data_IF_700090096018
#
_entry.id   IF_700090096018
#
_cell.length_a   1.000
_cell.length_b   1.000
_cell.length_c   1.000
_cell.angle_alpha   90.00
_cell.angle_beta   90.00
_cell.angle_gamma   90.00
#
_symmetry.space_group_name_H-M   'P 1'
#
loop_
_entity.id
_entity.type
_entity.pdbx_description
1 polymer ?
#
# COMPACT_ATOMS: atom_id res chain seq x y z
N UNK A 1 -26.75 0.96 -2.48
CA UNK A 1 -25.70 1.25 -3.15
C UNK A 1 -24.51 1.69 -3.16
N UNK A 2 -24.24 2.80 -2.49
CA UNK A 2 -22.90 3.01 -1.58
C UNK A 2 -21.83 2.20 -1.12
N UNK A 3 -21.86 1.23 -0.65
CA UNK A 3 -21.48 0.02 -0.33
C UNK A 3 -20.38 -0.83 -1.11
N UNK A 4 -20.60 -0.36 -2.21
CA UNK A 4 -20.35 -1.59 -3.35
C UNK A 4 -19.13 -0.54 -4.09
N UNK A 5 -18.85 0.62 -4.73
CA UNK A 5 -18.49 1.29 -4.81
C UNK A 5 -17.15 1.91 -4.13
N UNK A 6 -17.34 1.57 -2.26
CA UNK A 6 -16.47 2.39 -1.69
C UNK A 6 -15.45 0.97 -1.37
N UNK A 7 -15.81 -0.53 -1.73
CA UNK A 7 -14.89 -1.51 -2.03
C UNK A 7 -13.68 -1.87 -3.39
N UNK A 8 -14.64 -0.77 -4.14
CA UNK A 8 -14.04 -0.78 -5.29
C UNK A 8 -13.06 -0.24 -5.69
N UNK A 9 -12.90 1.33 -4.87
CA UNK A 9 -11.71 2.45 -4.45
C UNK A 9 -10.84 1.66 -3.83
N UNK A 10 -11.32 1.23 -2.89
CA UNK A 10 -10.19 0.83 -1.68
C UNK A 10 -9.67 -0.63 -2.51
N UNK A 11 -9.48 -1.47 -3.15
CA UNK A 11 -9.40 -1.98 -4.33
C UNK A 11 -8.67 -1.73 -5.22
N UNK A 12 -8.62 -0.23 -6.11
CA UNK A 12 -7.74 0.45 -6.99
C UNK A 12 -6.68 1.18 -6.41
N UNK A 13 -6.75 1.54 -4.83
CA UNK A 13 -5.98 2.47 -4.02
C UNK A 13 -4.82 1.23 -3.84
N UNK A 14 -4.96 -0.25 -3.37
CA UNK A 14 -3.68 -1.29 -3.28
C UNK A 14 -3.43 -1.37 -4.31
N UNK A 15 -3.89 -1.85 -5.47
CA UNK A 15 -3.34 -1.78 -7.25
C UNK A 15 -2.41 -0.57 -7.78
N UNK A 16 -2.65 0.66 -6.98
CA UNK A 16 -2.15 2.04 -7.53
C UNK A 16 -0.61 1.78 -6.55
N UNK A 17 -0.81 1.32 -5.23
CA UNK A 17 0.36 1.13 -3.83
C UNK A 17 1.07 0.42 -4.62
N UNK A 18 0.95 -0.62 -5.16
CA UNK A 18 1.61 -1.82 -6.13
C UNK A 18 2.11 -1.30 -7.36
N UNK A 19 1.29 -0.66 -8.36
CA UNK A 19 1.81 -0.15 -9.30
C UNK A 19 3.04 0.86 -9.17
N UNK A 20 2.91 1.76 -8.06
CA UNK A 20 4.32 2.90 -7.65
C UNK A 20 5.18 2.01 -7.29
N UNK A 21 5.08 1.15 -6.41
CA UNK A 21 6.17 0.26 -5.77
C UNK A 21 6.98 -0.49 -7.85
N UNK A 22 6.25 -0.78 -8.33
CA UNK A 22 6.48 -1.42 -9.59
C UNK A 22 7.71 -0.18 -10.40
N UNK A 23 6.83 0.89 -10.26
CA UNK A 23 7.33 2.47 -10.73
C UNK A 23 9.02 2.53 -10.13
N UNK A 24 8.70 2.37 -8.69
CA UNK A 24 9.85 3.06 -7.97
C UNK A 24 11.14 1.87 -8.55
N UNK A 25 11.07 0.62 -8.81
CA UNK A 25 11.60 -0.65 -9.11
C UNK A 25 12.40 -0.40 -10.67
N UNK A 26 11.49 0.13 -11.55
CA UNK A 26 12.09 0.40 -12.62
C UNK A 26 12.94 1.54 -12.63
N UNK A 27 12.61 2.90 -12.05
CA UNK A 27 13.28 3.54 -11.77
C UNK A 27 14.97 3.38 -11.25
N UNK A 28 14.89 2.54 -9.92
CA UNK A 28 15.79 2.12 -9.46
C UNK A 28 16.70 1.08 -9.99
N UNK A 29 16.26 0.29 -11.04
CA UNK A 29 16.80 -0.25 -12.40
C UNK A 29 17.88 0.62 -13.00
N UNK A 30 17.01 1.70 -13.51
CA UNK A 30 17.75 2.30 -14.29
C UNK A 30 18.88 3.50 -13.66
N UNK A 31 18.88 3.93 -12.10
CA UNK A 31 19.98 3.74 -11.37
C UNK A 31 21.20 3.03 -10.56
N UNK A 32 20.80 1.95 -11.22
CA UNK A 32 21.51 0.44 -10.87
C UNK A 32 21.76 0.41 -9.47
N UNK A 33 20.94 0.60 -8.55
CA UNK A 33 20.41 0.65 -7.31
C UNK A 33 20.31 -0.54 -7.25
N UNK A 34 20.79 -1.59 -5.98
CA UNK A 34 20.36 -3.19 -6.29
C UNK A 34 18.55 -3.08 -5.39
N UNK A 35 18.25 -2.20 -4.87
CA UNK A 35 16.89 -2.08 -4.12
C UNK A 35 15.70 -2.28 -5.25
N UNK A 36 15.65 -2.33 -6.75
CA UNK A 36 14.87 -2.55 -7.55
C UNK A 36 14.29 -3.76 -7.58
N UNK A 37 15.00 -4.88 -7.26
CA UNK A 37 14.22 -6.33 -6.83
C UNK A 37 13.02 -5.99 -5.74
N UNK A 38 13.70 -5.63 -4.35
CA UNK A 38 12.94 -5.51 -3.52
C UNK A 38 11.61 -4.78 -3.79
N UNK A 39 11.62 -3.81 -4.83
CA UNK A 39 10.41 -3.02 -5.19
C UNK A 39 9.58 -3.31 -6.02
N UNK A 40 9.84 -4.49 -6.91
CA UNK A 40 9.73 -5.41 -7.96
C UNK A 40 8.98 -6.28 -7.41
N UNK A 41 9.32 -7.25 -6.52
CA UNK A 41 8.66 -7.92 -5.38
C UNK A 41 7.69 -7.34 -4.73
N UNK A 42 8.18 -6.37 -4.37
CA UNK A 42 6.71 -5.95 -3.22
C UNK A 42 5.71 -5.38 -4.33
N UNK A 43 5.73 -4.93 -4.99
CA UNK A 43 4.87 -4.55 -6.61
C UNK A 43 3.94 -5.59 -7.21
N UNK A 44 4.81 -6.22 -7.30
CA UNK A 44 4.13 -7.79 -7.46
C UNK A 44 3.25 -8.59 -6.29
N UNK A 45 4.10 -9.07 -5.41
CA UNK A 45 3.11 -8.98 -4.24
C UNK A 45 1.95 -8.45 -3.63
N UNK A 46 2.07 -7.18 -3.98
CA UNK A 46 0.99 -6.26 -3.65
C UNK A 46 -0.39 -6.07 -4.57
N UNK A 47 -0.01 -6.03 -5.99
CA UNK A 47 -1.35 -6.47 -7.16
C UNK A 47 -1.38 -7.89 -6.87
N UNK A 48 -0.73 -8.80 -6.52
CA UNK A 48 -1.12 -10.49 -6.46
C UNK A 48 -1.92 -10.54 -5.64
N UNK A 49 -2.01 -9.74 -4.48
CA UNK A 49 -2.84 -9.80 -3.10
C UNK A 49 -4.11 -9.34 -3.35
N UNK A 50 -3.56 -7.92 -4.02
CA UNK A 50 -4.53 -6.96 -4.55
C UNK A 50 -6.64 -8.08 -5.35
N UNK A 51 -5.70 -8.73 -6.29
CA UNK A 51 -6.48 -9.29 -6.74
C UNK A 51 -6.99 -10.30 -6.26
N UNK A 52 -7.03 -11.13 -5.30
CA UNK A 52 -7.39 -12.28 -4.28
C UNK A 52 -7.93 -11.23 -3.09
N UNK A 53 -7.60 -10.14 -2.76
CA UNK A 53 -8.43 -9.42 -1.52
C UNK A 53 -9.96 -9.70 -1.37
N UNK A 54 -10.73 -9.77 -2.47
CA UNK A 54 -12.17 -9.85 -1.93
C UNK A 54 -12.39 -11.52 -1.77
N UNK A 55 -11.73 -12.39 -2.51
CA UNK A 55 -11.91 -13.61 -1.55
C UNK A 55 -11.36 -13.68 -0.30
N UNK A 56 -10.18 -13.11 0.28
CA UNK A 56 -9.96 -13.45 1.56
C UNK A 56 -10.57 -12.71 2.65
N UNK A 57 -11.03 -11.35 2.30
CA UNK A 57 -12.24 -10.74 3.06
C UNK A 57 -13.15 -11.41 3.42
N UNK A 58 -13.34 -11.85 2.53
CA UNK A 58 -15.12 -13.00 3.07
C UNK A 58 -14.60 -14.05 4.21
N UNK A 59 -13.72 -14.50 4.38
CA UNK A 59 -12.96 -15.21 5.48
C UNK A 59 -11.91 -14.73 6.43
N UNK A 60 -11.30 -13.62 6.55
CA UNK A 60 -10.95 -12.89 6.98
C UNK A 60 -10.93 -11.47 7.16
N UNK A 61 -11.72 -11.32 8.55
CA UNK A 61 -12.45 -9.82 8.74
C UNK A 61 -11.59 -8.79 8.46
N UNK A 62 -10.04 -9.21 9.37
CA UNK A 62 -9.28 -8.41 9.37
C UNK A 62 -8.36 -8.07 8.43
N UNK A 63 -7.96 -8.46 7.58
CA UNK A 63 -7.75 -8.63 6.22
C UNK A 63 -7.66 -8.00 5.17
N UNK A 64 -8.58 -6.49 5.60
CA UNK A 64 -8.41 -4.92 4.89
C UNK A 64 -7.39 -4.02 5.44
N UNK A 65 -7.25 -3.90 6.86
CA UNK A 65 -6.63 -3.30 7.44
C UNK A 65 -5.37 -3.74 7.68
N UNK A 66 -5.25 -4.70 7.57
CA UNK A 66 -3.75 -5.46 7.30
C UNK A 66 -3.27 -4.87 5.80
N UNK A 67 -4.09 -5.23 4.64
CA UNK A 67 -3.56 -4.54 3.36
C UNK A 67 -2.99 -3.04 3.71
N UNK A 68 -4.06 -1.82 4.08
CA UNK A 68 -3.84 -0.82 4.28
C UNK A 68 -2.09 -0.19 5.32
N UNK A 69 -2.01 -1.30 6.15
CA UNK A 69 -1.04 -1.24 7.00
C UNK A 69 0.04 -1.98 6.10
N UNK A 70 0.26 -2.56 4.84
CA UNK A 70 1.09 -2.86 3.81
C UNK A 70 1.92 -1.76 2.92
N UNK A 71 0.15 -1.47 2.63
CA UNK A 71 0.33 -0.25 1.81
C UNK A 71 1.27 0.81 2.56
N UNK A 72 0.69 1.00 3.73
CA UNK A 72 1.83 2.12 4.36
C UNK A 72 2.67 2.00 4.44
N UNK A 73 3.32 1.01 4.88
CA UNK A 73 4.79 0.75 5.03
C UNK A 73 5.29 0.51 4.00
N UNK A 74 5.15 0.26 2.67
CA UNK A 74 5.95 0.72 1.43
C UNK A 74 5.53 2.03 0.87
N UNK A 75 4.88 2.54 0.81
CA UNK A 75 4.92 3.94 1.05
C UNK A 75 5.88 4.89 1.62
N UNK A 76 6.75 4.24 2.97
CA UNK A 76 7.07 4.83 3.61
C UNK A 76 8.31 4.46 3.07
N UNK A 77 8.72 3.38 3.01
CA UNK A 77 10.29 2.88 2.54
C UNK A 77 10.37 3.82 0.97
N UNK A 78 9.46 3.75 0.26
CA UNK A 78 9.23 4.78 -0.94
C UNK A 78 9.59 6.25 -1.35
N UNK A 79 9.35 6.57 0.27
CA UNK A 79 9.37 7.76 1.10
C UNK A 79 11.25 8.14 1.13
N UNK A 80 11.58 6.94 1.74
CA UNK A 80 12.78 6.79 2.21
C UNK A 80 13.55 6.83 1.51
N UNK A 81 13.37 5.93 0.15
CA UNK A 81 14.17 6.48 -0.94
C UNK A 81 14.31 6.95 -1.72
N UNK A 82 13.41 7.98 -1.99
CA UNK A 82 12.95 8.77 -2.71
C UNK A 82 14.08 9.59 -1.75
N UNK A 83 14.20 10.01 -0.77
CA UNK A 83 14.64 10.90 0.07
C UNK A 83 16.72 10.38 -0.07
N UNK A 84 17.03 9.53 -0.15
CA UNK A 84 17.96 9.13 -0.50
C UNK A 84 18.65 9.38 -1.73
N UNK A 85 17.72 9.40 -2.86
CA UNK A 85 18.00 9.61 -3.97
C UNK A 85 17.85 11.83 -4.43
N UNK A 86 17.58 12.13 -3.51
CA UNK A 86 17.82 13.82 -3.60
C UNK A 86 16.43 14.30 -4.28
N UNK A 87 15.55 13.38 -3.76
CA UNK A 87 13.97 14.19 -4.96
C UNK A 87 13.28 14.94 -3.53
N UNK A 88 13.12 16.13 -4.07
CA UNK A 88 12.78 17.00 -3.07
C UNK A 88 11.29 17.28 -2.61
N UNK A 89 9.78 17.19 -3.37
CA UNK A 89 8.92 16.85 -2.85
C UNK A 89 7.97 15.91 -2.88
N UNK A 90 8.47 14.60 -3.77
CA UNK A 90 7.39 13.58 -3.77
C UNK A 90 8.29 12.94 -2.51
N UNK A 91 8.63 13.37 -1.79
CA UNK A 91 9.69 12.47 -0.48
C UNK A 91 7.94 12.48 0.26
N UNK A 92 7.88 13.72 0.46
CA UNK A 92 7.15 14.10 1.97
C UNK A 92 5.78 14.12 1.42
N UNK A 93 5.23 14.11 0.00
CA UNK A 93 3.69 13.46 0.16
C UNK A 93 3.71 12.10 0.10
N UNK A 94 4.92 11.44 -0.54
CA UNK A 94 4.40 9.78 0.21
C UNK A 94 4.62 9.38 1.30
N UNK A 95 5.47 10.15 1.90
CA UNK A 95 5.41 9.65 3.13
C UNK A 95 4.04 10.53 4.29
N UNK A 96 3.57 11.47 3.76
CA UNK A 96 2.26 11.92 4.06
C UNK A 96 1.06 10.61 4.03
N UNK A 97 1.22 10.52 2.66
CA UNK A 97 0.39 9.29 2.68
C UNK A 97 0.57 7.46 3.15
N UNK A 98 1.60 7.85 3.30
CA UNK A 98 1.95 6.29 4.05
C UNK A 98 1.51 6.51 5.67
N UNK A 99 1.76 7.36 6.41
CA UNK A 99 1.06 7.96 8.00
C UNK A 99 -0.24 7.84 7.82
N UNK A 100 -1.36 8.36 6.97
CA UNK A 100 -1.74 8.55 6.61
C UNK A 100 -2.93 6.97 6.50
N UNK A 101 -1.91 6.43 5.67
CA UNK A 101 -3.12 4.93 5.46
C UNK A 101 -2.49 4.04 6.65
N UNK A 102 -1.63 3.99 7.55
CA UNK A 102 -1.42 3.68 8.34
C UNK A 102 -2.53 3.94 9.77
N UNK A 103 -2.36 4.95 9.82
CA UNK A 103 -3.94 5.66 10.50
C UNK A 103 -5.26 5.73 10.25
N UNK A 104 -5.45 5.02 9.10
CA UNK A 104 -6.60 4.82 8.13
C UNK A 104 -6.94 3.24 8.72
N UNK A 105 -5.54 2.35 8.53
CA UNK A 105 -5.42 1.20 9.14
C UNK A 105 -6.00 1.09 10.90
N UNK A 106 -5.22 1.71 11.40
CA UNK A 106 -5.50 1.20 12.62
C UNK A 106 -6.87 1.90 13.24
N UNK A 107 -7.94 2.94 12.14
CA UNK A 107 -9.10 3.38 12.55
C UNK A 107 -10.44 2.10 12.42
N UNK A 108 -10.01 1.18 11.14
CA UNK A 108 -10.80 0.33 10.44
C UNK A 108 -10.18 -0.88 11.13
N UNK A 109 -9.02 -1.11 12.14
CA UNK A 109 -8.95 -2.30 13.12
C UNK A 109 -9.73 -1.92 14.03
N UNK A 110 -10.17 -0.91 14.75
CA UNK A 110 -10.43 -0.84 16.19
C UNK A 110 -12.01 -0.75 15.64
N UNK A 111 -12.81 -0.05 14.67
CA UNK A 111 -13.71 -0.02 14.25
C UNK A 111 -14.19 -2.00 14.06
N UNK A 112 -13.44 -2.46 13.36
CA UNK A 112 -14.17 -3.68 12.92
C UNK A 112 -14.17 -4.45 14.67
N UNK A 113 -12.88 -4.94 15.29
CA UNK A 113 -12.69 -4.99 16.60
C UNK A 113 -13.73 -4.76 17.89
N UNK A 114 -14.15 -3.38 17.71
CA UNK A 114 -15.55 -3.40 18.37
C UNK A 114 -16.86 -3.59 18.04
N UNK A 115 -17.33 -3.93 16.95
CA UNK A 115 -18.61 -4.75 16.21
C UNK A 115 -18.18 -6.49 16.59
N UNK A 116 -17.45 -6.84 16.99
CA UNK A 116 -17.58 -8.65 17.08
C UNK A 116 -17.60 -9.10 18.92
N UNK A 117 -17.52 -7.58 19.24
CA UNK A 117 -17.86 -7.56 20.83
C UNK A 117 -19.29 -7.42 21.04
#
# INVERSE_FOLDING_TARGET
MLSKNKSKLENISHFITGFIALLTAFDNYGLQNPSYIIFAVLGLIVISLTIFKNKLSEKIPWIDSTFIFIDGIISLIIAVDYFLHGKKALPFTILFAGIMQISVGFYKLKKKLAVEK
#
